data_IF_927079134484
#
_entry.id   IF_927079134484
#
_cell.length_a   1.000
_cell.length_b   1.000
_cell.length_c   1.000
_cell.angle_alpha   90.00
_cell.angle_beta   90.00
_cell.angle_gamma   90.00
#
_symmetry.space_group_name_H-M   'P 1'
#
loop_
_entity.id
_entity.type
_entity.pdbx_description
1 polymer ?
#
# COMPACT_ATOMS: atom_id res chain seq x y z
N UNK A 1 8.44 22.80 6.53
CA UNK A 1 9.26 23.07 5.87
C UNK A 1 9.86 22.04 4.95
N UNK A 2 10.86 21.45 5.47
CA UNK A 2 11.45 20.45 4.48
C UNK A 2 11.01 19.27 5.08
N UNK A 3 10.21 18.49 6.21
CA UNK A 3 9.15 17.50 6.16
C UNK A 3 8.34 17.64 5.51
N UNK A 4 7.13 18.75 5.47
CA UNK A 4 6.51 18.55 4.28
C UNK A 4 6.88 18.54 2.81
N UNK A 5 8.12 19.52 2.31
CA UNK A 5 8.93 19.42 1.23
C UNK A 5 9.29 17.79 0.86
N UNK A 6 9.88 17.33 2.18
CA UNK A 6 9.92 15.48 1.26
C UNK A 6 8.48 14.73 1.04
N UNK A 7 7.78 15.20 1.49
CA UNK A 7 6.44 14.83 1.07
C UNK A 7 5.73 15.33 -0.51
N UNK A 8 6.20 16.38 -0.84
CA UNK A 8 5.82 16.85 -2.06
C UNK A 8 6.82 16.40 -3.07
N UNK A 9 8.18 15.96 -2.14
CA UNK A 9 8.95 15.02 -3.70
C UNK A 9 8.83 13.42 -3.44
N UNK A 10 8.04 13.09 -2.43
CA UNK A 10 7.78 12.13 -2.66
C UNK A 10 6.50 11.61 -3.48
N UNK A 11 5.45 12.47 -3.29
CA UNK A 11 4.06 12.63 -4.40
C UNK A 11 4.61 12.56 -5.54
N UNK A 12 5.73 13.88 -5.98
CA UNK A 12 5.97 14.01 -7.44
C UNK A 12 7.02 12.53 -7.98
N UNK A 13 7.46 11.65 -7.55
CA UNK A 13 8.42 10.99 -7.38
C UNK A 13 7.38 9.20 -7.79
N UNK A 14 6.02 9.61 -7.29
CA UNK A 14 5.22 8.85 -7.64
C UNK A 14 4.40 9.33 -8.92
N UNK A 15 4.44 10.69 -9.55
CA UNK A 15 3.67 11.10 -9.79
C UNK A 15 1.90 11.20 -9.93
N UNK A 16 2.28 11.20 -8.41
CA UNK A 16 0.65 11.52 -7.65
C UNK A 16 0.06 12.89 -8.02
N UNK A 17 -0.72 13.33 -7.36
CA UNK A 17 -1.71 14.65 -7.76
C UNK A 17 -1.62 15.12 -6.96
N UNK A 18 -1.66 15.11 -5.92
CA UNK A 18 -1.62 15.92 -4.12
C UNK A 18 -0.16 15.45 -2.76
N UNK A 19 0.28 16.28 -2.13
CA UNK A 19 1.06 15.44 -1.25
C UNK A 19 0.12 14.94 -0.27
N UNK A 20 -1.34 15.24 -0.16
CA UNK A 20 -2.05 14.50 0.60
C UNK A 20 -2.32 13.16 0.26
N UNK A 21 -1.96 12.22 -0.23
CA UNK A 21 -2.00 10.82 -1.15
C UNK A 21 -0.88 10.50 -0.68
N UNK A 22 0.06 10.83 0.18
CA UNK A 22 1.49 10.54 0.99
C UNK A 22 1.11 10.23 2.09
N UNK A 23 1.67 9.10 2.54
CA UNK A 23 1.56 8.44 4.24
C UNK A 23 3.24 8.47 4.35
N UNK A 24 3.87 8.61 5.34
CA UNK A 24 5.10 8.63 5.81
C UNK A 24 4.78 7.23 7.02
N UNK A 25 5.36 6.38 6.82
CA UNK A 25 5.13 4.78 7.57
C UNK A 25 7.13 5.01 8.06
N UNK A 26 7.52 3.58 8.78
CA UNK A 26 8.71 3.12 8.83
C UNK A 26 9.19 2.49 8.17
N UNK A 27 8.47 2.02 6.80
CA UNK A 27 8.55 1.00 5.71
C UNK A 27 7.71 0.62 5.08
N UNK A 28 7.98 -0.47 4.31
CA UNK A 28 6.92 -1.12 2.97
C UNK A 28 6.06 -1.97 3.86
N UNK A 29 6.02 -2.17 5.14
CA UNK A 29 5.66 -3.67 6.00
C UNK A 29 4.78 -2.76 6.50
N UNK A 30 5.30 -1.35 7.22
CA UNK A 30 3.59 -1.11 8.07
C UNK A 30 2.73 -0.39 6.98
N UNK A 31 3.54 -0.13 5.77
CA UNK A 31 2.36 0.93 4.74
C UNK A 31 0.96 -0.17 4.29
N UNK A 32 1.91 -1.35 4.06
CA UNK A 32 0.78 -2.77 3.84
C UNK A 32 -0.39 -3.08 4.64
N UNK A 33 0.37 -3.17 5.93
CA UNK A 33 -0.33 -3.09 7.34
C UNK A 33 -1.34 -2.58 7.48
N UNK A 34 -0.82 -0.87 7.35
CA UNK A 34 -2.53 0.21 7.37
C UNK A 34 -2.99 -0.03 6.32
N UNK A 35 -2.91 -0.46 5.28
CA UNK A 35 -3.98 -1.09 3.98
C UNK A 35 -4.55 -1.69 4.54
N UNK A 36 -4.01 -3.22 5.05
CA UNK A 36 -4.67 -4.15 5.02
C UNK A 36 -5.54 -3.69 6.43
N UNK A 37 -5.17 -3.61 7.13
CA UNK A 37 -5.92 -3.26 8.40
C UNK A 37 -7.17 -2.51 8.49
N UNK A 38 -6.71 -1.13 7.76
CA UNK A 38 -8.01 -0.17 7.34
C UNK A 38 -8.70 -0.82 6.53
N UNK A 39 -8.53 -1.45 5.55
CA UNK A 39 -9.24 -2.40 4.76
C UNK A 39 -10.40 -3.63 5.58
N UNK A 40 -9.50 -3.71 6.16
CA UNK A 40 -10.08 -5.25 6.96
C UNK A 40 -11.60 -4.68 7.88
N UNK A 41 -11.18 -3.53 8.35
CA UNK A 41 -12.10 -2.62 9.04
C UNK A 41 -13.36 -2.06 8.59
N UNK A 42 -13.28 -1.88 7.51
CA UNK A 42 -13.84 -0.63 6.66
C UNK A 42 -14.46 -1.70 5.70
N UNK A 43 -13.70 -1.96 4.61
CA UNK A 43 -14.36 -2.53 3.69
C UNK A 43 -14.29 -4.18 3.68
N UNK A 44 -13.40 -5.21 4.17
CA UNK A 44 -14.14 -6.69 4.05
C UNK A 44 -14.66 -7.29 5.09
N UNK A 45 -15.54 -8.38 4.65
CA UNK A 45 -16.05 -9.32 5.45
C UNK A 45 -15.77 -10.48 5.28
N UNK A 46 -16.74 -11.21 6.21
CA UNK A 46 -16.35 -12.87 5.49
C UNK A 46 -16.87 -13.46 4.27
N UNK A 47 -15.78 -14.28 4.24
CA UNK A 47 -15.98 -14.43 2.81
C UNK A 47 -15.39 -13.56 1.53
N UNK A 48 -15.01 -12.28 1.39
CA UNK A 48 -14.85 -11.68 0.74
C UNK A 48 -13.30 -12.07 0.33
N UNK A 49 -13.25 -12.20 -0.81
CA UNK A 49 -11.69 -12.28 -1.32
C UNK A 49 -10.74 -11.34 -1.71
N UNK A 50 -9.70 -11.81 -1.28
CA UNK A 50 -7.92 -11.13 -1.50
C UNK A 50 -7.00 -12.11 -2.14
N UNK A 51 -6.73 -11.29 -3.46
CA UNK A 51 -5.69 -12.25 -4.26
C UNK A 51 -4.43 -11.77 -4.50
N UNK A 52 -3.30 -12.86 -4.13
CA UNK A 52 -2.04 -12.68 -4.11
C UNK A 52 -1.29 -13.13 -4.80
N UNK A 53 0.02 -13.20 -5.06
CA UNK A 53 0.79 -13.63 -5.80
C UNK A 53 1.39 -14.64 -4.80
N UNK A 54 2.02 -15.89 -5.44
CA UNK A 54 3.48 -16.30 -4.99
C UNK A 54 4.38 -16.11 -4.97
N UNK A 55 4.77 -14.82 -5.47
CA UNK A 55 6.07 -14.14 -5.48
C UNK A 55 5.82 -12.75 -4.46
N UNK A 56 5.13 -13.16 -3.51
CA UNK A 56 4.65 -11.71 -2.62
C UNK A 56 6.07 -12.40 -1.41
N UNK A 57 6.22 -11.14 -1.07
CA UNK A 57 7.28 -10.59 0.08
C UNK A 57 6.71 -11.22 1.51
N UNK A 58 7.12 -11.74 2.57
CA UNK A 58 6.13 -11.91 3.93
C UNK A 58 4.87 -10.24 4.46
N UNK A 59 5.58 -9.97 4.49
CA UNK A 59 5.14 -8.35 4.40
C UNK A 59 4.02 -8.28 3.68
N UNK A 60 3.77 -8.53 2.72
CA UNK A 60 2.58 -8.63 1.89
C UNK A 60 1.95 -9.87 1.82
N UNK A 61 1.87 -10.80 2.40
CA UNK A 61 1.15 -12.08 2.89
C UNK A 61 0.86 -11.97 4.16
N UNK A 62 1.65 -11.76 5.20
CA UNK A 62 1.16 -12.16 6.41
C UNK A 62 0.16 -10.88 7.18
N UNK A 63 -0.06 -9.70 6.43
CA UNK A 63 -1.70 -8.69 7.06
C UNK A 63 -2.56 -9.56 6.27
N UNK A 64 -2.39 -10.05 5.13
CA UNK A 64 -4.04 -10.63 4.87
C UNK A 64 -4.32 -12.19 5.37
N UNK A 65 -3.38 -12.51 5.61
CA UNK A 65 -3.36 -14.27 6.64
C UNK A 65 -4.07 -13.77 7.52
N UNK A 66 -3.56 -12.25 8.41
CA UNK A 66 -4.08 -12.47 9.74
C UNK A 66 -6.06 -11.71 9.89
N UNK A 67 -5.73 -11.30 8.63
CA UNK A 67 -7.40 -11.13 8.25
C UNK A 67 -8.06 -12.08 7.88
N UNK A 68 -7.50 -13.12 7.47
CA UNK A 68 -8.12 -14.74 6.63
C UNK A 68 -8.53 -15.30 8.42
N UNK A 69 -7.67 -14.62 9.35
CA UNK A 69 -7.95 -15.79 10.57
C UNK A 69 -9.02 -15.05 11.47
N UNK A 70 -8.95 -13.82 11.72
CA UNK A 70 -9.51 -12.78 12.42
C UNK A 70 -10.80 -12.18 11.51
N UNK A 71 -11.14 -12.23 10.12
CA UNK A 71 -12.27 -11.78 9.63
C UNK A 71 -13.26 -12.72 8.74
N UNK A 72 -12.24 -14.20 8.37
CA UNK A 72 -12.67 -14.73 7.73
C UNK A 72 -12.97 -14.64 5.94
N UNK A 73 -11.53 -13.77 5.88
CA UNK A 73 -11.85 -13.76 3.81
C UNK A 73 -11.08 -14.77 3.51
N UNK A 74 -11.13 -15.04 2.60
CA UNK A 74 -11.16 -15.77 1.03
C UNK A 74 -9.40 -15.59 0.86
N UNK A 75 -8.28 -16.01 1.14
CA UNK A 75 -7.20 -15.99 0.37
C UNK A 75 -6.06 -16.95 -0.55
N UNK A 76 -6.79 -16.39 -2.11
CA UNK A 76 -5.70 -16.55 -2.78
C UNK A 76 -4.91 -16.43 -3.18
N UNK A 77 -4.11 -17.16 -4.29
CA UNK A 77 -2.31 -16.93 -4.72
C UNK A 77 -2.49 -17.44 -5.99
N UNK A 78 -2.23 -16.43 -6.69
CA UNK A 78 -1.86 -16.41 -8.52
C UNK A 78 -0.36 -17.37 -8.56
N UNK A 79 -0.20 -17.99 -9.11
CA UNK A 79 0.74 -19.36 -9.28
C UNK A 79 1.59 -18.13 -10.42
N UNK A 80 2.98 -19.02 -10.20
CA UNK A 80 3.89 -18.76 -11.83
C UNK A 80 3.90 -19.99 -12.76
N UNK A 81 4.53 -19.40 -13.71
CA UNK A 81 4.92 -20.80 -14.97
C UNK A 81 6.36 -21.03 -14.47
N UNK A 82 6.81 -22.16 -15.13
CA UNK A 82 8.05 -22.43 -14.86
C UNK A 82 9.49 -21.41 -15.29
N UNK A 83 9.40 -20.02 -16.25
CA UNK A 83 10.05 -19.37 -16.39
C UNK A 83 9.72 -18.03 -15.64
N UNK A 84 9.12 -17.89 -14.35
CA UNK A 84 8.86 -17.22 -13.21
C UNK A 84 7.83 -15.78 -13.70
N UNK A 85 7.42 -16.04 -14.73
CA UNK A 85 6.15 -15.13 -14.77
C UNK A 85 4.50 -15.22 -13.94
N UNK A 86 3.66 -14.70 -13.78
CA UNK A 86 2.40 -14.71 -13.40
C UNK A 86 1.72 -15.49 -14.28
N UNK A 87 1.38 -16.57 -14.06
CA UNK A 87 -0.20 -17.53 -14.98
C UNK A 87 -1.10 -16.82 -15.29
N UNK A 88 -1.35 -15.91 -16.56
CA UNK A 88 -2.57 -15.64 -17.28
C UNK A 88 -3.53 -16.25 -16.77
N UNK A 89 -3.79 -17.73 -17.14
CA UNK A 89 -4.65 -18.39 -17.12
C UNK A 89 -5.82 -17.91 -15.85
N UNK A 90 -4.47 -17.79 -14.39
CA UNK A 90 -4.82 -17.75 -13.13
C UNK A 90 -5.80 -16.06 -13.31
N UNK A 91 -5.71 -15.24 -13.63
CA UNK A 91 -5.99 -13.73 -13.46
C UNK A 91 -7.81 -13.95 -13.60
N UNK A 92 -8.03 -14.11 -14.90
CA UNK A 92 -10.00 -14.20 -14.64
C UNK A 92 -10.09 -15.12 -13.91
N UNK A 93 -9.69 -16.19 -13.42
CA UNK A 93 -10.57 -17.29 -12.40
C UNK A 93 -10.83 -16.64 -11.08
N UNK A 94 -9.44 -16.27 -10.61
CA UNK A 94 -9.14 -15.96 -9.47
C UNK A 94 -9.58 -14.54 -9.02
N UNK A 95 -9.64 -13.45 -10.02
CA UNK A 95 -10.36 -11.83 -9.92
C UNK A 95 -11.90 -12.28 -10.07
N UNK A 96 -12.78 -12.36 -9.46
CA UNK A 96 -13.91 -12.90 -9.61
C UNK A 96 -14.74 -11.73 -8.90
N UNK A 97 -16.23 -11.55 -8.86
CA UNK A 97 -16.73 -10.55 -8.72
C UNK A 97 -16.62 -10.35 -6.75
N UNK A 98 -16.56 -11.59 -6.60
CA UNK A 98 -15.72 -11.62 -4.70
C UNK A 98 -14.99 -11.13 -4.16
N UNK A 99 -14.20 -10.83 -5.27
CA UNK A 99 -12.85 -10.11 -5.28
C UNK A 99 -12.77 -8.51 -4.71
N UNK A 100 -12.54 -8.35 -3.84
CA UNK A 100 -12.20 -6.72 -3.39
C UNK A 100 -10.82 -6.26 -3.10
N UNK A 101 -9.87 -7.27 -2.87
CA UNK A 101 -8.62 -6.81 -2.83
C UNK A 101 -7.66 -7.65 -3.79
N UNK A 102 -6.85 -6.97 -4.95
CA UNK A 102 -5.61 -7.59 -5.72
C UNK A 102 -4.51 -7.18 -4.87
N UNK A 103 -3.55 -7.59 -3.77
CA UNK A 103 -2.33 -7.53 -3.51
C UNK A 103 -1.15 -8.30 -4.44
N UNK A 104 -0.08 -7.07 -5.19
CA UNK A 104 0.72 -7.82 -5.71
C UNK A 104 1.89 -7.03 -5.67
N UNK A 105 3.48 -7.66 -6.08
CA UNK A 105 4.60 -7.11 -5.83
C UNK A 105 4.71 -6.38 -7.12
N UNK A 106 5.50 -5.54 -7.53
CA UNK A 106 5.64 -4.52 -9.07
C UNK A 106 7.13 -5.22 -9.33
N UNK A 107 7.88 -5.84 -8.22
CA UNK A 107 9.24 -6.39 -8.11
C UNK A 107 9.60 -7.28 -7.64
N UNK A 108 9.77 -8.66 -8.23
CA UNK A 108 9.97 -9.80 -7.34
C UNK A 108 11.64 -9.64 -6.79
N UNK A 109 11.85 -9.93 -5.42
CA UNK A 109 12.75 -9.50 -4.83
C UNK A 109 13.96 -10.94 -4.14
N UNK A 110 13.11 -11.93 -5.41
CA UNK A 110 13.50 -13.03 -5.58
C UNK A 110 14.34 -13.87 -7.04
N UNK A 111 13.23 -13.36 -7.74
CA UNK A 111 13.44 -13.61 -8.86
C UNK A 111 13.47 -12.32 -10.25
N UNK A 112 13.44 -10.92 -9.33
CA UNK A 112 13.43 -10.06 -10.56
C UNK A 112 12.59 -9.54 -12.10
N UNK A 113 11.67 -10.47 -11.55
CA UNK A 113 10.27 -10.72 -12.32
C UNK A 113 9.78 -9.44 -12.03
N UNK A 114 9.19 -8.63 -13.06
CA UNK A 114 8.53 -6.91 -12.88
C UNK A 114 7.24 -7.38 -13.65
N UNK A 115 6.18 -7.98 -12.75
CA UNK A 115 4.73 -7.62 -12.99
C UNK A 115 4.09 -6.61 -13.43
N UNK A 116 3.06 -6.98 -14.38
CA UNK A 116 2.06 -6.33 -15.15
C UNK A 116 1.15 -5.80 -14.87
N UNK A 117 1.64 -4.61 -13.74
CA UNK A 117 0.29 -4.48 -12.47
C UNK A 117 -0.82 -3.69 -13.49
N UNK A 118 -0.29 -3.22 -14.56
CA UNK A 118 -1.40 -2.43 -15.15
C UNK A 118 -2.35 -2.87 -16.00
N UNK A 119 -1.94 -4.33 -16.25
CA UNK A 119 -3.20 -5.71 -16.89
C UNK A 119 -4.12 -5.68 -15.67
N UNK A 120 -3.24 -6.02 -15.13
CA UNK A 120 -3.56 -6.97 -13.45
C UNK A 120 -5.05 -6.10 -13.10
N UNK A 121 -4.40 -4.02 -12.78
CA UNK A 121 -5.52 -2.92 -12.64
C UNK A 121 -6.77 -3.09 -13.20
N UNK A 122 -6.48 -3.34 -14.32
CA UNK A 122 -7.52 -3.07 -15.16
C UNK A 122 -8.16 -4.58 -14.78
N UNK A 123 -8.14 -5.31 -14.83
CA UNK A 123 -9.10 -6.51 -14.35
C UNK A 123 -9.69 -6.82 -13.32
N UNK A 124 -8.91 -6.23 -12.33
CA UNK A 124 -9.46 -5.69 -10.86
C UNK A 124 -10.44 -5.10 -10.52
N UNK A 125 -10.33 -3.68 -11.69
CA UNK A 125 -11.24 -2.75 -11.59
C UNK A 125 -12.45 -2.85 -12.17
N UNK A 126 -12.17 -3.61 -13.19
CA UNK A 126 -13.75 -4.16 -13.62
C UNK A 126 -14.51 -4.62 -13.00
N UNK A 127 -13.49 -6.01 -12.16
CA UNK A 127 -14.66 -6.57 -10.95
C UNK A 127 -14.78 -5.46 -9.67
N UNK A 128 -14.60 -4.44 -9.69
CA UNK A 128 -14.73 -3.41 -8.43
C UNK A 128 -14.02 -4.11 -6.95
N UNK A 129 -12.34 -4.55 -7.58
CA UNK A 129 -11.26 -5.04 -6.83
C UNK A 129 -10.51 -3.62 -6.61
N UNK A 130 -9.78 -3.54 -5.56
CA UNK A 130 -8.99 -2.76 -5.42
C UNK A 130 -7.22 -3.06 -5.41
N UNK A 131 -6.42 -2.58 -6.37
CA UNK A 131 -5.12 -2.78 -6.08
C UNK A 131 -3.90 -2.54 -5.04
N UNK A 132 -3.34 -3.29 -4.25
CA UNK A 132 -1.93 -2.96 -3.48
C UNK A 132 -0.59 -2.99 -3.95
N UNK A 133 0.07 -2.23 -4.13
CA UNK A 133 1.06 -2.58 -5.07
C UNK A 133 2.29 -2.65 -4.28
N UNK A 134 3.44 -3.50 -3.59
CA UNK A 134 4.57 -3.55 -2.75
C UNK A 134 5.19 -3.29 -4.21
N UNK A 135 5.85 -1.67 -4.08
CA UNK A 135 6.94 -1.20 -4.77
C UNK A 135 8.29 -1.54 -4.05
N UNK A 136 8.48 -1.74 -3.36
CA UNK A 136 9.86 -2.23 -2.10
C UNK A 136 10.71 -2.10 -3.16
N UNK A 137 11.06 -3.53 -4.39
CA UNK A 137 12.18 -3.41 -4.88
C UNK A 137 11.97 -2.90 -6.55
N UNK A 138 11.15 -2.46 -6.82
CA UNK A 138 10.79 -1.59 -8.15
C UNK A 138 11.02 0.08 -7.91
N UNK A 139 10.59 0.57 -6.62
CA UNK A 139 10.90 1.29 -6.60
C UNK A 139 12.57 2.09 -6.95
N UNK A 140 13.30 1.07 -6.58
CA UNK A 140 15.17 1.77 -6.73
C UNK A 140 15.43 0.99 -8.29
N UNK A 141 14.43 0.66 -9.16
CA UNK A 141 15.15 0.32 -10.37
C UNK A 141 14.06 0.82 -11.24
N UNK A 142 13.17 0.97 -10.90
CA UNK A 142 12.23 1.72 -12.11
C UNK A 142 11.21 2.97 -11.69
N UNK A 143 10.82 3.69 -12.81
CA UNK A 143 9.99 4.50 -12.08
C UNK A 143 8.56 3.97 -12.09
N UNK A 144 8.07 4.25 -10.91
CA UNK A 144 7.07 3.98 -10.27
C UNK A 144 5.91 5.68 -10.46
N UNK A 145 5.15 5.13 -11.62
CA UNK A 145 4.00 6.21 -11.65
C UNK A 145 2.50 5.88 -11.79
N UNK A 146 2.09 6.23 -10.55
CA UNK A 146 0.83 5.51 -10.11
C UNK A 146 -0.61 5.51 -10.70
N UNK A 147 -0.35 6.64 -11.88
CA UNK A 147 -1.35 6.74 -12.52
C UNK A 147 -1.19 5.57 -13.97
N UNK A 148 0.42 5.61 -13.96
CA UNK A 148 0.59 4.54 -15.37
C UNK A 148 0.07 2.91 -14.49
N UNK A 149 0.55 2.68 -13.63
CA UNK A 149 0.53 1.60 -12.45
C UNK A 149 -1.05 1.10 -12.74
N UNK A 150 -2.27 2.00 -12.45
CA UNK A 150 -3.58 1.95 -12.26
C UNK A 150 -3.57 1.87 -10.93
N UNK A 151 -2.97 2.04 -9.73
CA UNK A 151 -3.11 1.24 -8.05
C UNK A 151 -3.56 2.47 -7.55
N UNK A 152 -4.06 1.36 -6.31
CA UNK A 152 -5.15 2.20 -5.61
C UNK A 152 -4.35 2.45 -4.06
N UNK A 153 -3.07 1.80 -4.22
CA UNK A 153 -1.94 1.81 -3.11
C UNK A 153 -0.71 1.42 -3.42
N UNK A 154 0.18 1.98 -2.74
CA UNK A 154 1.44 1.79 -3.79
C UNK A 154 2.75 2.05 -2.26
N UNK A 155 3.60 0.96 -1.83
CA UNK A 155 4.15 1.02 -0.72
C UNK A 155 5.65 0.94 -0.94
N UNK A 156 6.19 1.73 -0.88
CA UNK A 156 8.04 1.27 -0.61
C UNK A 156 8.67 2.05 0.69
N UNK A 157 9.88 1.23 0.78
CA UNK A 157 10.98 1.54 1.90
C UNK A 157 12.32 2.59 1.67
N UNK A 158 12.33 3.36 2.82
CA UNK A 158 13.42 4.80 2.35
C UNK A 158 14.84 3.32 2.42
N UNK A 159 15.02 2.69 3.33
CA UNK A 159 16.28 1.86 2.69
C UNK A 159 16.40 1.58 1.69
N UNK A 160 15.72 1.00 1.08
CA UNK A 160 15.99 0.23 -0.17
C UNK A 160 16.33 1.37 -1.47
N UNK A 161 16.07 2.61 -1.13
CA UNK A 161 16.02 3.90 -1.98
C UNK A 161 17.80 4.47 -1.41
N UNK A 162 18.32 4.00 -1.20
CA UNK A 162 19.90 4.35 0.01
C UNK A 162 19.28 5.91 0.61
N UNK A 163 18.12 5.74 1.15
CA UNK A 163 17.74 6.70 2.42
C UNK A 163 18.07 5.93 3.79
N UNK A 164 17.09 6.78 4.67
CA UNK A 164 17.57 6.33 6.43
C UNK A 164 16.82 4.94 6.10
N UNK A 165 16.82 3.70 7.38
CA UNK A 165 16.37 2.89 7.91
C UNK A 165 14.87 3.78 8.68
N UNK A 166 14.22 2.23 9.23
CA UNK A 166 12.57 3.60 9.89
C UNK A 166 11.95 4.93 9.06
N UNK A 167 11.94 4.58 7.54
CA UNK A 167 11.06 5.94 7.06
C UNK A 167 10.73 4.86 5.64
N UNK A 168 10.07 5.34 5.00
CA UNK A 168 8.68 4.51 3.86
C UNK A 168 8.00 5.13 3.64
N UNK A 169 6.96 4.97 2.33
CA UNK A 169 6.09 5.83 2.08
C UNK A 169 5.11 4.65 1.66
N UNK A 170 3.87 5.09 1.97
CA UNK A 170 2.21 4.77 1.27
C UNK A 170 1.91 5.61 0.46
N UNK A 171 1.81 5.74 -0.66
CA UNK A 171 1.22 6.22 -1.41
C UNK A 171 -0.34 5.60 -1.56
N UNK A 172 -1.33 6.62 -1.68
CA UNK A 172 -3.05 5.90 -1.64
C UNK A 172 -4.16 6.82 -2.29
N UNK A 173 -4.67 6.77 -3.42
CA UNK A 173 -5.70 7.53 -3.85
C UNK A 173 -6.68 8.60 -2.57
N UNK A 174 -6.01 9.78 -2.93
CA UNK A 174 -7.18 10.82 -2.15
C UNK A 174 -8.40 10.18 -1.76
N UNK A 175 -9.26 10.15 -2.60
CA UNK A 175 -10.76 9.58 -1.64
C UNK A 175 -10.64 8.08 -1.05
N UNK A 176 -9.68 7.11 -1.24
CA UNK A 176 -10.05 6.41 -1.01
C UNK A 176 -9.25 6.17 0.53
N UNK A 177 -7.83 7.23 0.81
CA UNK A 177 -7.35 7.63 2.38
C UNK A 177 -8.40 8.39 2.92
N UNK A 178 -9.52 9.64 2.91
CA UNK A 178 -10.50 9.72 3.17
C UNK A 178 -11.34 8.71 3.70
N UNK A 179 -11.72 8.11 2.88
CA UNK A 179 -12.37 6.97 3.49
C UNK A 179 -11.94 5.97 4.41
N UNK A 180 -10.90 5.35 4.60
CA UNK A 180 -10.13 4.98 5.70
C UNK A 180 -10.59 5.33 7.03
N UNK A 181 -10.71 4.34 8.04
CA UNK A 181 -10.86 4.47 9.11
C UNK A 181 -9.00 5.03 9.86
N UNK A 182 -8.97 5.88 10.86
CA UNK A 182 -7.27 5.96 11.06
C UNK A 182 -6.75 4.03 11.17
N UNK A 183 -5.43 4.40 11.44
CA UNK A 183 -4.76 2.71 11.70
C UNK A 183 -4.08 2.65 12.98
N UNK A 184 -3.12 3.95 13.55
CA UNK A 184 -3.01 3.97 14.95
C UNK A 184 -3.91 5.19 15.33
N UNK A 185 -3.82 5.31 16.74
CA UNK A 185 -4.57 6.53 17.17
C UNK A 185 -3.18 7.06 18.31
N UNK A 186 -3.54 8.34 18.34
CA UNK A 186 -2.57 9.03 19.63
C UNK A 186 -2.29 10.60 18.90
N UNK A 187 -1.59 11.28 19.41
CA UNK A 187 -1.06 12.77 18.82
C UNK A 187 -0.91 13.01 17.74
N UNK A 188 -0.69 14.72 17.43
CA UNK A 188 -1.07 14.31 15.73
C UNK A 188 -1.96 14.17 14.80
N UNK A 189 -2.84 12.57 14.81
CA UNK A 189 -3.35 12.48 13.98
C UNK A 189 -5.07 12.65 14.21
N UNK A 190 -5.34 13.86 15.15
CA UNK A 190 -6.96 13.72 16.13
C UNK A 190 -7.16 15.49 15.52
N UNK A 191 -8.53 15.69 15.61
CA UNK A 191 -9.35 17.38 15.26
C UNK A 191 -9.38 17.57 16.54
N UNK A 192 -10.04 16.90 17.57
CA UNK A 192 -10.60 17.14 18.55
C UNK A 192 -10.85 15.70 19.56
N UNK A 193 -9.94 16.05 20.66
CA UNK A 193 -10.21 15.07 22.00
C UNK A 193 -11.53 15.66 22.58
N UNK A 194 -12.06 14.95 23.40
CA UNK A 194 -13.10 15.02 24.29
C UNK A 194 -12.95 13.70 25.54
N UNK A 195 -13.35 13.91 26.71
CA UNK A 195 -13.09 12.45 27.58
C UNK A 195 -14.14 11.47 26.90
N UNK A 196 -15.20 11.19 26.15
CA UNK A 196 -15.83 10.47 25.80
C UNK A 196 -15.90 10.56 24.05
N UNK A 197 -15.34 11.14 23.46
CA UNK A 197 -15.29 11.43 21.71
C UNK A 197 -13.84 12.05 21.22
N UNK A 198 -13.81 11.39 20.25
CA UNK A 198 -12.43 11.88 19.31
C UNK A 198 -13.44 12.01 18.12
N UNK A 199 -12.65 13.15 17.20
CA UNK A 199 -12.36 13.20 15.82
C UNK A 199 -11.04 13.21 15.15
N UNK A 200 -10.84 13.14 14.30
CA UNK A 200 -9.72 12.42 13.37
C UNK A 200 -9.66 13.70 12.47
N UNK A 201 -8.05 13.90 12.44
CA UNK A 201 -7.92 14.82 11.22
C UNK A 201 -8.03 14.13 9.59
N UNK A 202 -7.93 15.06 8.33
CA UNK A 202 -7.81 14.37 7.04
C UNK A 202 -6.58 13.73 6.88
N UNK A 203 -6.42 12.91 6.06
CA UNK A 203 -4.87 12.51 5.56
C UNK A 203 -3.84 13.21 4.81
N UNK A 204 -2.88 13.36 5.25
CA UNK A 204 -1.95 11.53 5.95
C UNK A 204 -2.20 11.89 7.05
N UNK A 205 -2.55 13.17 8.21
CA UNK A 205 -1.80 13.47 9.29
C UNK A 205 -2.49 12.04 10.18
N UNK A 206 -4.05 11.32 9.63
CA UNK A 206 -4.94 10.45 10.49
C UNK A 206 -4.21 9.21 10.81
N UNK A 207 -3.41 9.10 9.52
CA UNK A 207 -2.82 7.73 9.47
C UNK A 207 -1.12 8.05 10.58
N UNK A 208 -0.56 9.42 10.84
CA UNK A 208 0.65 9.28 10.90
C UNK A 208 0.80 9.94 12.74
N UNK A 209 -0.15 8.72 13.32
CA UNK A 209 -0.04 9.14 14.97
C UNK A 209 1.41 9.45 15.76
N UNK A 210 1.40 10.46 16.47
CA UNK A 210 2.26 11.06 17.17
C UNK A 210 3.54 11.36 16.56
N UNK A 211 4.32 11.41 17.25
CA UNK A 211 5.81 12.43 16.44
C UNK A 211 6.52 11.81 15.73
N UNK A 212 6.72 12.32 14.63
CA UNK A 212 7.04 11.82 13.01
C UNK A 212 8.50 11.35 13.48
N UNK A 213 8.60 10.40 12.11
CA UNK A 213 10.13 10.41 12.01
C UNK A 213 10.71 11.41 11.10
N UNK A 214 10.94 12.88 11.57
CA UNK A 214 11.06 13.98 10.66
C UNK A 214 12.54 13.84 10.13
N UNK A 215 13.48 13.08 11.05
CA UNK A 215 14.79 13.32 9.88
C UNK A 215 14.99 11.93 9.01
N UNK A 216 14.26 10.88 9.41
CA UNK A 216 13.98 9.94 8.24
C UNK A 216 13.28 10.60 6.89
N UNK A 217 12.23 11.24 7.65
CA UNK A 217 11.52 11.82 5.76
C UNK A 217 12.82 12.95 4.94
N UNK A 218 13.20 13.93 6.05
CA UNK A 218 14.55 14.45 4.92
C UNK A 218 15.51 13.84 4.39
N UNK A 219 16.15 12.83 5.24
CA UNK A 219 17.09 11.90 4.96
C UNK A 219 16.25 11.39 3.41
N UNK A 220 15.59 10.64 3.42
CA UNK A 220 14.69 9.91 2.34
C UNK A 220 14.42 11.13 1.01
N UNK A 221 14.07 12.47 1.20
CA UNK A 221 13.62 13.54 0.15
C UNK A 221 15.20 13.70 -0.34
N UNK A 222 15.91 13.17 0.35
CA UNK A 222 17.43 13.49 -0.28
C UNK A 222 17.81 12.13 -1.18
N UNK A 223 17.25 11.36 -1.25
CA UNK A 223 17.65 9.98 -1.79
C UNK A 223 16.41 9.68 -2.96
N UNK A 224 15.56 10.45 -2.94
CA UNK A 224 14.57 9.97 -4.06
C UNK A 224 14.85 11.69 -5.41
#
# INVERSE_FOLDING_TARGET
ARYEGAREHAARFFGAGSAEEVVFVRGTTEGLNLVASTLGESRLARGDRVVATVMEHHSNIVPWQRLRELRGIDLQFIDITDDGRLRADDWERLIDPRTRVVTVTHASNVLGTVNPIREIAEIAHDRGALVVVDAAQSAPHLRVDVGRLGADFVALSGHKMLGPMGIGVLWGRAELLRALPPYMGGGEMIREVHQQSVSFAEPPARFEAGTPNVAGAVGLDAAL
#
